data_IF_095051063390
#
_entry.id   IF_095051063390
#
_cell.length_a   1.000
_cell.length_b   1.000
_cell.length_c   1.000
_cell.angle_alpha   90.00
_cell.angle_beta   90.00
_cell.angle_gamma   90.00
#
_symmetry.space_group_name_H-M   'P 1'
#
loop_
_entity.id
_entity.type
_entity.pdbx_description
1 polymer ?
#
# COMPACT_ATOMS: atom_id res chain seq x y z
N UNK A 1 2.12 -21.01 19.05
CA UNK A 1 0.96 -21.60 18.24
C UNK A 1 0.05 -20.59 17.58
N UNK A 2 0.65 -20.46 16.10
CA UNK A 2 0.47 -19.67 15.52
C UNK A 2 -0.78 -20.48 15.07
N UNK A 3 -1.86 -19.99 15.07
CA UNK A 3 -3.23 -20.90 13.87
C UNK A 3 -3.05 -20.74 12.83
N UNK A 4 -3.03 -21.62 12.04
CA UNK A 4 -3.21 -21.91 10.65
C UNK A 4 -4.02 -20.92 9.89
N UNK A 5 -3.64 -19.26 9.80
CA UNK A 5 -4.73 -18.93 9.02
C UNK A 5 -4.98 -18.88 7.66
N UNK A 6 -6.53 -18.74 7.56
CA UNK A 6 -7.40 -19.84 5.99
C UNK A 6 -6.82 -18.51 5.40
N UNK A 7 -6.08 -18.38 4.60
CA UNK A 7 -5.99 -17.57 3.57
C UNK A 7 -7.10 -18.07 2.10
N UNK A 8 -8.14 -19.28 2.16
CA UNK A 8 -9.05 -19.34 1.12
C UNK A 8 -9.85 -18.34 0.54
N UNK A 9 -10.52 -17.81 1.97
CA UNK A 9 -11.67 -16.81 1.95
C UNK A 9 -10.84 -15.46 1.39
N UNK A 10 -9.56 -14.78 1.49
CA UNK A 10 -8.85 -13.64 1.10
C UNK A 10 -8.84 -13.75 -0.28
N UNK A 11 -8.00 -15.08 -0.83
CA UNK A 11 -7.81 -15.51 -2.20
C UNK A 11 -9.16 -15.77 -2.75
N UNK A 12 -10.18 -16.14 -2.73
CA UNK A 12 -11.21 -15.95 -3.17
C UNK A 12 -11.61 -14.53 -3.72
N UNK A 13 -11.63 -13.59 -2.78
CA UNK A 13 -12.34 -12.53 -2.75
C UNK A 13 -11.62 -11.63 -3.89
N UNK A 14 -9.98 -11.77 -3.93
CA UNK A 14 -9.58 -11.21 -4.79
C UNK A 14 -9.78 -12.02 -6.58
N UNK A 15 -10.19 -13.12 -6.21
CA UNK A 15 -10.48 -13.11 -7.69
C UNK A 15 -12.02 -13.05 -7.70
N UNK A 16 -13.02 -12.42 -7.18
CA UNK A 16 -14.18 -11.89 -7.27
C UNK A 16 -13.97 -10.31 -7.82
N UNK A 17 -13.08 -9.99 -7.15
CA UNK A 17 -13.26 -8.38 -7.37
C UNK A 17 -11.99 -7.91 -8.39
N UNK A 18 -11.52 -8.79 -9.63
CA UNK A 18 -10.78 -8.48 -10.36
C UNK A 18 -9.51 -7.60 -10.38
N UNK A 19 -8.49 -7.93 -9.28
CA UNK A 19 -7.95 -7.09 -8.36
C UNK A 19 -6.33 -7.50 -9.70
N UNK A 20 -5.74 -6.67 -9.47
CA UNK A 20 -4.26 -6.85 -10.25
C UNK A 20 -3.62 -7.22 -8.86
N UNK A 21 -2.62 -8.57 -8.90
CA UNK A 21 -1.59 -8.85 -7.91
C UNK A 21 -0.23 -8.68 -8.64
N UNK A 22 -0.17 -7.96 -8.19
CA UNK A 22 1.46 -7.54 -8.46
C UNK A 22 2.92 -7.90 -7.27
N UNK A 23 3.82 -8.85 -7.51
CA UNK A 23 4.67 -8.97 -6.77
C UNK A 23 5.76 -7.73 -6.60
N UNK A 24 5.76 -7.03 -5.72
CA UNK A 24 6.84 -5.88 -5.64
C UNK A 24 8.56 -6.14 -4.91
N UNK A 25 9.18 -5.84 -5.05
CA UNK A 25 10.24 -5.83 -4.17
C UNK A 25 11.09 -4.11 -4.06
N UNK A 26 11.50 -4.05 -2.96
CA UNK A 26 11.84 -2.39 -2.94
C UNK A 26 13.68 -2.72 -2.36
N UNK A 27 14.67 -1.81 -2.93
CA UNK A 27 15.95 -1.73 -1.50
C UNK A 27 15.27 -0.87 -0.78
N UNK A 28 15.60 -1.44 1.05
CA UNK A 28 15.73 -0.71 1.51
C UNK A 28 15.35 0.69 1.94
N UNK A 29 16.53 1.17 1.24
CA UNK A 29 17.00 2.59 0.79
C UNK A 29 15.69 3.48 0.11
N UNK A 30 14.97 2.84 -0.67
CA UNK A 30 13.90 3.27 -1.80
C UNK A 30 12.94 3.35 -0.48
N UNK A 31 12.65 2.63 0.42
CA UNK A 31 11.38 2.36 1.47
C UNK A 31 11.85 3.87 2.72
N UNK A 32 13.18 3.80 2.88
CA UNK A 32 13.58 4.81 4.03
C UNK A 32 13.61 6.13 3.57
N UNK A 33 13.75 6.56 2.24
CA UNK A 33 13.76 7.79 2.12
C UNK A 33 12.40 8.07 2.28
N UNK A 34 11.12 7.42 1.71
CA UNK A 34 10.22 7.68 1.86
C UNK A 34 9.42 7.96 2.81
N UNK A 35 9.75 7.32 4.24
CA UNK A 35 9.48 6.80 5.62
C UNK A 35 10.17 8.09 5.97
N UNK A 36 11.30 8.58 5.94
CA UNK A 36 12.14 10.25 6.32
C UNK A 36 11.03 11.37 5.54
N UNK A 37 10.93 11.24 4.29
CA UNK A 37 10.30 12.17 3.86
C UNK A 37 8.83 12.61 4.53
N UNK A 38 8.25 11.57 4.33
CA UNK A 38 6.77 12.12 5.04
C UNK A 38 6.39 11.49 5.92
N UNK A 39 7.53 10.81 7.12
CA UNK A 39 6.85 10.59 8.47
C UNK A 39 6.41 9.22 8.51
N UNK A 40 6.74 8.02 7.50
CA UNK A 40 5.45 7.15 7.26
C UNK A 40 6.08 5.58 8.06
N UNK A 41 5.46 4.66 8.44
CA UNK A 41 6.11 3.55 8.83
C UNK A 41 6.10 3.03 7.71
N UNK A 42 7.11 1.81 7.93
CA UNK A 42 7.73 1.05 6.71
C UNK A 42 6.88 0.46 5.68
N UNK A 43 5.69 0.11 6.13
CA UNK A 43 4.31 -0.80 5.33
C UNK A 43 3.49 0.76 4.13
N UNK A 44 3.64 1.41 4.81
CA UNK A 44 3.08 2.73 4.06
C UNK A 44 3.74 3.35 3.43
N UNK A 45 5.50 3.56 3.55
CA UNK A 45 6.45 3.82 2.66
C UNK A 45 6.35 2.66 1.66
N UNK A 46 6.24 1.40 1.47
CA UNK A 46 6.06 0.50 0.78
C UNK A 46 5.01 0.53 -0.22
N UNK A 47 3.43 1.22 0.41
CA UNK A 47 2.32 1.21 -0.69
C UNK A 47 3.08 2.67 -1.53
N UNK A 48 3.67 3.82 -1.05
CA UNK A 48 4.01 4.59 -1.59
C UNK A 48 4.96 4.49 -2.48
N UNK A 49 6.04 3.88 -2.50
CA UNK A 49 6.71 2.89 -3.76
C UNK A 49 6.19 2.40 -4.19
N UNK A 50 5.25 1.72 -4.27
CA UNK A 50 4.43 0.96 -5.03
C UNK A 50 3.87 1.72 -6.04
N UNK A 51 2.85 2.70 -5.41
CA UNK A 51 2.71 4.04 -6.11
C UNK A 51 3.19 4.76 -6.75
N UNK A 52 4.72 5.06 -6.50
CA UNK A 52 5.38 5.71 -7.38
C UNK A 52 6.11 4.52 -8.66
N UNK A 53 6.41 3.58 -8.19
CA UNK A 53 6.84 2.48 -9.51
C UNK A 53 5.45 2.40 -10.59
N UNK A 54 4.17 2.21 -10.32
CA UNK A 54 3.14 2.32 -11.15
C UNK A 54 2.36 3.53 -11.65
N UNK A 55 3.28 4.63 -11.09
CA UNK A 55 2.63 5.66 -11.67
C UNK A 55 1.23 6.36 -11.44
N UNK A 56 1.11 5.24 -9.99
CA UNK A 56 -0.41 5.44 -9.31
C UNK A 56 -0.72 6.71 -8.49
N UNK A 57 -1.59 7.72 -8.68
CA UNK A 57 -2.11 9.45 -8.02
C UNK A 57 -2.92 9.21 -7.08
N UNK A 58 -3.72 7.71 -6.88
CA UNK A 58 -4.90 8.18 -6.19
C UNK A 58 -5.38 6.99 -5.17
N UNK A 59 -5.21 7.28 -4.14
CA UNK A 59 -5.48 5.82 -2.74
C UNK A 59 -6.98 6.15 -2.16
N UNK A 60 -7.52 4.87 -1.61
CA UNK A 60 -8.27 4.60 -1.12
C UNK A 60 -7.75 4.43 -0.03
N UNK A 61 -8.13 5.11 1.33
CA UNK A 61 -7.31 4.92 2.57
C UNK A 61 -8.23 5.76 3.25
N UNK A 62 -8.85 5.42 4.87
CA UNK A 62 -8.75 6.26 5.59
C UNK A 62 -7.70 6.52 6.26
N UNK A 63 -6.83 6.12 6.02
CA UNK A 63 -5.23 6.33 7.11
C UNK A 63 -5.20 7.93 6.56
N UNK A 64 -5.30 8.80 7.24
CA UNK A 64 -4.52 10.33 7.33
C UNK A 64 -3.19 10.40 7.09
N UNK A 65 -2.20 9.55 7.50
CA UNK A 65 -0.97 9.69 7.05
C UNK A 65 -0.61 9.97 5.44
N UNK A 66 -1.16 9.51 4.80
CA UNK A 66 -1.07 9.62 3.30
C UNK A 66 -1.61 10.90 2.90
N UNK A 67 -2.54 11.29 3.98
CA UNK A 67 -2.69 13.30 3.18
C UNK A 67 -1.35 13.89 3.83
N UNK A 68 -0.30 13.53 4.19
CA UNK A 68 1.16 14.65 4.07
C UNK A 68 1.82 14.13 2.99
N UNK A 69 1.22 13.60 1.70
CA UNK A 69 2.00 13.26 1.08
C UNK A 69 1.28 13.67 -0.34
N UNK A 70 2.40 14.88 -1.28
CA UNK A 70 1.26 16.10 -2.04
C UNK A 70 1.34 15.83 -3.45
N UNK A 71 1.71 14.21 -4.36
CA UNK A 71 1.58 13.87 -5.08
C UNK A 71 0.17 12.95 -5.45
N UNK A 72 -0.09 12.46 -4.40
CA UNK A 72 -1.34 11.59 -4.38
C UNK A 72 -2.65 12.02 -4.09
N UNK A 73 -3.59 11.91 -4.69
CA UNK A 73 -5.10 12.24 -4.12
C UNK A 73 -5.33 10.84 -3.27
N UNK A 74 -5.82 11.46 -1.88
CA UNK A 74 -6.79 10.46 -0.80
C UNK A 74 -8.26 10.55 -1.00
N UNK A 75 -8.62 9.41 -1.51
CA UNK A 75 -10.02 9.22 -1.35
C UNK A 75 -10.78 8.31 0.24
N UNK A 76 -11.62 9.14 0.72
CA UNK A 76 -12.11 8.40 1.77
C UNK A 76 -13.20 7.80 1.89
N UNK A 77 -12.91 6.46 2.12
CA UNK A 77 -14.49 5.56 1.71
C UNK A 77 -15.36 5.49 2.51
N UNK A 78 -16.54 5.96 2.63
CA UNK A 78 -17.50 5.64 3.80
C UNK A 78 -17.10 4.35 4.75
#
# INVERSE_FOLDING_TARGET
MIELVDFDAVTMLFDELDLNISFIGFECVEVTMLMEKYNLLPNDAMHLATMEKYGLTNIATNDSDFERVDWIKVWKPL
#
